data_IF_275489003118
#
_entry.id   IF_275489003118
#
_cell.length_a   1.000
_cell.length_b   1.000
_cell.length_c   1.000
_cell.angle_alpha   90.00
_cell.angle_beta   90.00
_cell.angle_gamma   90.00
#
_symmetry.space_group_name_H-M   'P 1'
#
loop_
_entity.id
_entity.type
_entity.pdbx_description
1 polymer ?
#
# COMPACT_ATOMS: atom_id res chain seq x y z
N UNK A 1 -15.40 -9.13 21.08
CA UNK A 1 -16.20 -8.45 20.54
C UNK A 1 -14.92 -8.79 18.77
N UNK A 2 -15.98 -9.43 17.77
CA UNK A 2 -14.59 -9.69 16.48
C UNK A 2 -14.41 -8.91 15.60
N UNK A 3 -13.67 -8.81 15.06
CA UNK A 3 -12.71 -7.94 13.69
C UNK A 3 -12.74 -6.65 13.93
N UNK A 4 -12.04 -6.38 15.44
CA UNK A 4 -11.91 -5.43 15.65
C UNK A 4 -10.35 -4.21 14.92
N UNK A 5 -10.02 -4.94 13.85
CA UNK A 5 -8.88 -4.50 13.28
C UNK A 5 -9.14 -5.19 11.89
N UNK A 6 -8.94 -4.16 10.63
CA UNK A 6 -8.86 -4.58 9.46
C UNK A 6 -7.90 -6.06 9.15
N UNK A 7 -8.11 -7.10 8.39
CA UNK A 7 -7.41 -8.30 8.50
C UNK A 7 -6.21 -7.95 7.48
N UNK A 8 -5.23 -7.26 7.33
CA UNK A 8 -4.77 -6.72 6.30
C UNK A 8 -3.38 -6.94 6.90
N UNK A 9 -2.66 -7.85 5.99
CA UNK A 9 -1.04 -7.84 6.61
C UNK A 9 -0.23 -6.40 6.57
N UNK A 10 1.00 -6.04 7.26
CA UNK A 10 1.12 -4.80 7.67
C UNK A 10 0.75 -3.86 8.35
N UNK A 11 -0.30 -4.13 8.81
CA UNK A 11 -0.81 -3.26 10.33
C UNK A 11 0.03 -3.07 11.26
N UNK A 12 0.41 -2.31 12.36
CA UNK A 12 0.86 -2.46 13.41
C UNK A 12 0.28 -1.38 14.16
N UNK A 13 -0.38 -1.87 15.51
CA UNK A 13 -1.13 -1.43 16.26
C UNK A 13 0.26 -0.48 17.59
N UNK A 14 -0.04 0.99 17.80
CA UNK A 14 0.77 1.86 18.62
C UNK A 14 0.06 1.93 19.67
N UNK A 15 -0.93 2.02 19.76
CA UNK A 15 -1.82 2.62 20.95
C UNK A 15 -3.50 2.20 20.99
N UNK A 16 -3.83 2.29 22.22
CA UNK A 16 -5.37 2.54 22.80
C UNK A 16 -5.90 3.25 23.06
N UNK A 17 -6.84 4.34 22.85
CA UNK A 17 -7.72 4.85 23.38
C UNK A 17 -9.05 4.50 23.76
N UNK A 18 -9.37 4.87 25.46
CA UNK A 18 -10.51 3.97 25.34
C UNK A 18 -11.35 5.27 26.32
N UNK A 19 -13.18 5.05 26.07
CA UNK A 19 -13.77 5.82 27.38
C UNK A 19 -14.50 5.20 27.72
N UNK A 20 -15.10 5.53 28.81
CA UNK A 20 -16.19 4.73 29.10
C UNK A 20 -16.89 5.00 30.73
N UNK A 21 -17.74 5.49 31.02
CA UNK A 21 -18.65 5.57 32.36
C UNK A 21 -18.76 4.54 33.41
N UNK A 22 -18.28 4.18 34.46
CA UNK A 22 -18.46 3.19 35.63
C UNK A 22 -19.90 3.62 36.42
N UNK A 23 -21.08 3.00 36.26
CA UNK A 23 -22.00 3.01 37.18
C UNK A 23 -21.65 2.17 38.33
N UNK A 24 -21.92 2.71 39.39
CA UNK A 24 -21.66 1.73 40.74
C UNK A 24 -22.25 3.02 42.19
N UNK A 25 -22.46 2.21 42.72
CA UNK A 25 -22.48 2.10 44.29
C UNK A 25 -20.71 2.77 44.98
N UNK A 26 -20.73 3.57 45.90
CA UNK A 26 -19.55 4.15 45.97
C UNK A 26 -18.86 3.31 46.94
N UNK A 27 -19.37 2.54 47.82
CA UNK A 27 -19.38 1.24 48.78
C UNK A 27 -18.87 -0.26 48.24
N UNK A 28 -19.20 -0.13 47.01
CA UNK A 28 -19.14 -1.59 46.02
C UNK A 28 -17.64 -1.37 45.44
N UNK A 29 -17.17 -2.47 45.40
CA UNK A 29 -15.85 -2.57 44.87
C UNK A 29 -16.04 -3.14 43.26
N UNK A 30 -15.67 -2.62 42.19
CA UNK A 30 -15.49 -2.88 40.64
C UNK A 30 -14.28 -2.81 40.38
N UNK A 31 -13.56 -3.58 39.87
CA UNK A 31 -12.33 -3.45 38.48
C UNK A 31 -12.81 -3.64 37.15
N UNK A 32 -12.89 -2.79 36.02
CA UNK A 32 -12.74 -2.78 34.81
C UNK A 32 -11.57 -3.41 33.78
N UNK A 33 -12.15 -4.29 33.43
CA UNK A 33 -10.30 -5.29 31.99
C UNK A 33 -10.64 -5.01 31.44
N UNK A 34 -9.71 -4.39 30.12
CA UNK A 34 -10.01 -4.39 28.85
C UNK A 34 -9.02 -5.03 28.41
N UNK A 35 -9.33 -5.99 27.44
CA UNK A 35 -8.32 -7.36 27.36
C UNK A 35 -8.61 -7.56 25.69
N UNK A 36 -7.31 -7.94 25.30
CA UNK A 36 -7.39 -8.48 23.69
C UNK A 36 -6.69 -9.97 23.87
N UNK A 37 -6.99 -10.95 23.09
CA UNK A 37 -6.93 -11.77 22.90
C UNK A 37 -5.30 -12.34 22.05
N UNK A 38 -5.00 -13.10 21.95
CA UNK A 38 -3.65 -13.07 21.57
C UNK A 38 -4.07 -14.44 20.22
N UNK A 39 -4.02 -13.69 18.95
CA UNK A 39 -3.85 -15.07 17.93
C UNK A 39 -3.09 -16.26 17.81
N UNK A 40 -1.99 -15.56 18.31
CA UNK A 40 -0.85 -16.92 18.19
C UNK A 40 -0.96 -17.90 19.26
N UNK A 41 -1.26 -17.28 20.57
CA UNK A 41 -0.95 -18.13 21.92
C UNK A 41 -2.22 -17.96 22.69
N UNK A 42 -2.23 -18.97 23.73
CA UNK A 42 -2.97 -18.95 24.43
C UNK A 42 -3.05 -18.02 25.50
N UNK A 43 -4.26 -17.09 25.43
CA UNK A 43 -3.63 -15.73 26.50
C UNK A 43 -4.48 -14.29 25.68
N UNK A 44 -3.71 -13.33 26.45
CA UNK A 44 -4.42 -11.63 26.28
C UNK A 44 -2.54 -11.30 25.61
N UNK A 45 -3.08 -10.37 24.35
CA UNK A 45 -1.88 -9.76 23.89
C UNK A 45 -1.84 -8.18 24.90
N UNK A 46 -2.95 -8.14 24.77
CA UNK A 46 -3.30 -6.55 25.47
C UNK A 46 -4.36 -7.12 27.18
N UNK A 47 -3.66 -6.39 28.43
CA UNK A 47 -5.03 -6.06 29.28
C UNK A 47 -4.06 -4.76 30.18
N UNK A 48 -5.31 -4.36 30.35
CA UNK A 48 -5.27 -3.01 30.96
C UNK A 48 -6.59 -3.20 32.06
N UNK A 49 -6.17 -2.79 33.44
CA UNK A 49 -7.17 -3.10 34.13
C UNK A 49 -7.27 -1.63 35.01
N UNK A 50 -8.52 -0.95 34.99
CA UNK A 50 -8.70 0.16 35.99
C UNK A 50 -9.33 -0.42 37.18
N UNK A 51 -8.86 0.01 38.23
CA UNK A 51 -9.70 -0.29 39.62
C UNK A 51 -10.67 1.36 40.36
N UNK A 52 -12.01 0.72 40.43
CA UNK A 52 -13.13 1.28 40.76
C UNK A 52 -12.78 1.44 42.37
N UNK A 53 -12.48 0.55 42.82
CA UNK A 53 -12.94 0.31 44.37
C UNK A 53 -12.73 1.16 45.57
N UNK A 54 -13.56 1.54 46.61
CA UNK A 54 -13.42 2.55 47.39
C UNK A 54 -13.71 3.90 47.43
N UNK A 55 -14.26 3.97 45.54
CA UNK A 55 -14.85 5.85 45.06
C UNK A 55 -15.56 5.33 44.26
N UNK A 56 -16.77 6.79 43.87
CA UNK A 56 -17.75 7.08 42.93
C UNK A 56 -17.53 6.32 41.95
N UNK A 57 -18.69 6.00 40.99
CA UNK A 57 -18.61 5.89 39.68
C UNK A 57 -18.44 7.10 39.22
N UNK A 58 -17.69 6.91 37.62
CA UNK A 58 -17.91 8.30 37.07
C UNK A 58 -16.74 7.92 35.31
N UNK A 59 -16.64 9.07 34.42
CA UNK A 59 -15.91 8.61 33.59
C UNK A 59 -14.84 8.73 33.23
N UNK A 60 -13.80 8.03 32.43
CA UNK A 60 -12.75 7.67 32.84
C UNK A 60 -12.30 7.72 31.02
N UNK A 61 -11.24 8.56 30.45
CA UNK A 61 -10.42 8.84 29.17
C UNK A 61 -9.02 8.14 29.30
N UNK A 62 -8.77 6.88 29.09
CA UNK A 62 -7.13 7.25 29.03
C UNK A 62 -6.65 6.57 27.70
N UNK A 63 -5.66 6.71 27.38
CA UNK A 63 -4.79 6.55 26.56
C UNK A 63 -3.37 5.26 26.85
N UNK A 64 -3.41 4.35 26.46
CA UNK A 64 -2.60 3.25 26.63
C UNK A 64 -1.28 3.19 25.42
N UNK A 65 -0.04 3.63 25.63
CA UNK A 65 0.50 3.19 24.72
C UNK A 65 0.98 1.68 24.55
N UNK A 66 0.90 1.42 23.54
CA UNK A 66 1.66 -0.33 23.13
C UNK A 66 2.62 -0.10 22.04
N UNK A 67 3.83 -1.29 22.32
CA UNK A 67 4.85 -1.65 21.76
C UNK A 67 4.79 -1.62 20.56
N UNK A 68 3.98 -1.21 19.61
CA UNK A 68 4.32 -1.39 18.28
C UNK A 68 4.41 -3.09 17.50
N UNK A 69 2.79 -3.67 18.09
CA UNK A 69 2.45 -4.76 17.88
C UNK A 69 2.09 -4.78 16.49
N UNK A 70 1.94 -6.25 15.61
CA UNK A 70 1.41 -6.47 14.82
C UNK A 70 -0.22 -6.80 14.71
N UNK A 71 -1.03 -6.17 14.09
CA UNK A 71 -2.28 -6.52 14.29
C UNK A 71 -2.65 -7.69 13.71
N UNK A 72 -1.93 -8.71 13.15
CA UNK A 72 -2.45 -10.37 12.83
C UNK A 72 -2.30 -10.82 14.00
N UNK A 73 -1.61 -10.31 15.08
CA UNK A 73 -1.71 -11.31 16.82
C UNK A 73 -2.99 -10.42 17.48
N UNK A 74 -3.94 -9.58 16.89
CA UNK A 74 -4.69 -9.19 17.56
C UNK A 74 -6.25 -9.72 17.52
N UNK A 75 -6.19 -10.65 18.32
CA UNK A 75 -7.97 -11.42 18.89
C UNK A 75 -8.78 -10.30 18.88
N UNK A 76 -10.33 -11.50 19.40
CA UNK A 76 -11.40 -10.65 19.87
C UNK A 76 -10.88 -10.31 20.76
N UNK A 77 -11.81 -8.78 21.43
CA UNK A 77 -11.68 -7.82 22.15
C UNK A 77 -12.73 -8.22 23.28
N UNK A 78 -12.28 -8.35 24.14
CA UNK A 78 -13.09 -8.27 25.37
C UNK A 78 -12.91 -7.16 26.92
N UNK A 79 -14.42 -7.02 27.43
CA UNK A 79 -14.20 -5.94 28.36
C UNK A 79 -15.38 -6.50 29.57
N UNK A 80 -14.41 -7.12 30.35
CA UNK A 80 -15.25 -7.61 31.34
C UNK A 80 -14.93 -7.29 32.97
N UNK A 81 -15.85 -7.31 33.58
CA UNK A 81 -16.42 -6.43 34.47
C UNK A 81 -16.14 -7.00 36.09
N UNK A 82 -15.23 -6.99 37.03
CA UNK A 82 -14.78 -7.97 38.31
C UNK A 82 -16.11 -7.21 39.46
N UNK A 83 -16.40 -7.84 40.05
CA UNK A 83 -17.48 -6.85 40.68
C UNK A 83 -18.73 -6.63 41.23
N UNK A 84 -19.28 -5.39 41.75
CA UNK A 84 -20.78 -4.76 41.69
C UNK A 84 -20.78 -3.43 40.55
N UNK A 85 -21.06 -3.44 39.60
CA UNK A 85 -21.22 -2.06 39.12
C UNK A 85 -21.69 -1.96 37.44
N UNK A 86 -21.70 -1.23 36.48
CA UNK A 86 -21.87 -1.48 34.96
C UNK A 86 -21.44 -0.26 34.39
N UNK A 87 -21.26 -0.90 33.28
CA UNK A 87 -21.04 0.64 32.54
C UNK A 87 -21.81 0.77 31.05
N UNK A 88 -21.32 2.21 31.34
CA UNK A 88 -22.18 3.26 30.01
C UNK A 88 -21.36 3.43 29.50
N UNK A 89 -21.48 3.46 27.90
CA UNK A 89 -21.40 3.90 26.79
C UNK A 89 -19.68 3.48 26.41
N UNK A 90 -19.26 2.08 26.54
CA UNK A 90 -18.02 1.64 25.98
C UNK A 90 -17.66 2.45 24.95
N UNK A 91 -16.76 2.71 24.58
CA UNK A 91 -15.67 3.36 23.01
C UNK A 91 -14.33 3.06 23.24
N UNK A 92 -13.68 2.08 22.25
CA UNK A 92 -12.63 1.83 22.35
C UNK A 92 -12.24 1.91 21.25
N UNK A 93 -10.84 2.67 21.09
CA UNK A 93 -10.48 2.96 19.83
C UNK A 93 -8.79 2.72 19.51
N UNK A 94 -8.55 2.22 18.48
CA UNK A 94 -6.97 1.54 18.04
C UNK A 94 -6.10 2.64 17.60
N UNK A 95 -4.86 3.21 17.70
CA UNK A 95 -4.17 4.11 16.82
C UNK A 95 -3.66 2.76 16.32
N UNK A 96 -3.43 2.78 14.79
CA UNK A 96 -2.11 1.83 14.13
C UNK A 96 -2.03 2.60 12.38
N UNK A 97 -0.82 2.01 12.68
CA UNK A 97 -0.12 2.30 10.96
C UNK A 97 -0.06 1.32 10.12
N UNK A 98 -0.28 1.41 9.09
CA UNK A 98 -0.19 0.37 7.91
C UNK A 98 0.70 0.89 7.21
N UNK A 99 1.69 -0.38 6.92
CA UNK A 99 2.70 -0.62 5.86
C UNK A 99 2.31 -1.61 4.48
N UNK A 100 1.98 -0.51 3.50
CA UNK A 100 1.98 -1.30 2.42
C UNK A 100 2.65 -2.61 1.71
N UNK A 101 3.98 -1.84 1.64
CA UNK A 101 5.30 -2.50 1.44
C UNK A 101 5.16 -4.06 2.77
N UNK A 102 4.66 -3.96 3.37
CA UNK A 102 5.09 -5.10 4.59
C UNK A 102 5.19 -6.45 3.81
N UNK A 103 4.87 -6.88 2.64
CA UNK A 103 4.55 -8.06 1.28
C UNK A 103 5.24 -7.28 0.69
N UNK A 104 6.61 -7.52 0.09
CA UNK A 104 7.46 -6.94 -1.19
C UNK A 104 6.88 -7.02 -2.22
N UNK A 105 6.08 -8.04 -2.26
CA UNK A 105 5.73 -8.64 -3.78
C UNK A 105 4.22 -8.06 -3.93
N UNK A 106 3.29 -7.29 -2.97
CA UNK A 106 1.96 -6.76 -3.08
C UNK A 106 1.68 -5.70 -3.84
N UNK A 107 2.45 -4.61 -4.51
CA UNK A 107 2.94 -3.71 -5.27
C UNK A 107 4.41 -3.85 -5.80
N UNK A 108 4.05 -3.42 -6.91
CA UNK A 108 5.48 -3.00 -7.60
C UNK A 108 5.99 -1.75 -7.50
N UNK A 109 5.37 -0.92 -6.89
CA UNK A 109 5.71 0.46 -6.33
C UNK A 109 6.47 0.05 -5.27
N UNK A 110 7.00 -1.21 -4.15
CA UNK A 110 7.04 -1.13 -3.22
C UNK A 110 8.84 -1.00 -3.30
N UNK A 111 9.76 -0.78 -2.68
CA UNK A 111 10.97 -1.16 -2.50
C UNK A 111 11.97 -2.46 -2.44
N UNK A 112 12.12 -2.87 -3.63
CA UNK A 112 13.16 -4.11 -3.80
C UNK A 112 11.58 -5.29 -4.32
N UNK A 113 10.97 -4.64 -4.77
CA UNK A 113 10.16 -5.79 -5.83
C UNK A 113 10.69 -6.50 -6.83
N UNK A 114 11.51 -5.88 -7.63
CA UNK A 114 11.91 -6.66 -8.86
C UNK A 114 13.05 -7.53 -8.25
N UNK A 115 14.21 -7.26 -7.24
CA UNK A 115 14.90 -8.44 -6.45
C UNK A 115 14.18 -9.39 -5.91
N UNK A 116 13.08 -9.28 -5.46
CA UNK A 116 11.92 -10.36 -4.44
C UNK A 116 11.28 -11.06 -5.64
N UNK A 117 10.73 -10.49 -6.95
CA UNK A 117 10.57 -10.81 -7.71
C UNK A 117 11.51 -11.88 -8.87
N UNK A 118 12.88 -11.35 -9.00
CA UNK A 118 13.67 -12.71 -9.85
C UNK A 118 14.12 -13.13 -8.62
N UNK A 119 14.16 -13.15 -7.37
CA UNK A 119 14.39 -14.32 -6.13
C UNK A 119 13.32 -15.60 -6.45
N UNK A 120 11.88 -14.86 -6.55
CA UNK A 120 10.54 -15.41 -6.44
C UNK A 120 10.65 -16.54 -7.80
N UNK A 121 11.11 -16.33 -9.06
CA UNK A 121 11.52 -16.61 -10.06
C UNK A 121 12.34 -17.46 -10.06
N UNK A 122 13.44 -17.33 -10.13
CA UNK A 122 14.75 -18.12 -9.43
C UNK A 122 14.37 -19.88 -8.73
N UNK A 123 13.68 -19.30 -7.88
CA UNK A 123 13.52 -20.63 -7.09
C UNK A 123 12.21 -21.01 -7.40
N UNK A 124 11.40 -20.25 -8.11
CA UNK A 124 10.39 -21.77 -9.08
C UNK A 124 10.86 -22.27 -10.29
N UNK A 125 12.19 -21.80 -10.21
CA UNK A 125 13.18 -23.00 -11.64
C UNK A 125 12.31 -21.81 -12.96
N UNK A 126 11.86 -20.83 -12.53
CA UNK A 126 11.41 -20.36 -14.09
C UNK A 126 12.96 -19.27 -14.56
N UNK A 127 13.46 -18.75 -14.13
CA UNK A 127 14.40 -17.96 -14.93
C UNK A 127 15.88 -19.62 -14.64
N UNK A 128 15.51 -20.65 -14.43
CA UNK A 128 16.49 -21.23 -15.08
C UNK A 128 16.08 -21.18 -16.30
N UNK A 129 17.01 -20.83 -17.29
CA UNK A 129 17.08 -20.65 -18.85
C UNK A 129 16.35 -21.83 -18.98
N UNK A 130 15.01 -22.56 -19.90
CA UNK A 130 14.84 -23.41 -20.30
C UNK A 130 15.78 -23.71 -21.54
N UNK A 131 16.37 -24.36 -21.32
CA UNK A 131 17.59 -24.77 -22.73
C UNK A 131 16.67 -25.18 -23.57
N UNK A 132 15.19 -25.02 -23.82
CA UNK A 132 14.83 -25.01 -25.09
C UNK A 132 15.66 -23.26 -25.58
N UNK A 133 16.89 -24.18 -26.53
CA UNK A 133 17.50 -23.88 -27.75
C UNK A 133 16.04 -22.86 -28.03
N UNK A 134 15.31 -21.40 -27.94
CA UNK A 134 14.23 -20.85 -28.91
C UNK A 134 15.02 -21.10 -29.91
N UNK A 135 14.80 -22.38 -30.50
CA UNK A 135 14.89 -22.89 -32.34
C UNK A 135 13.83 -21.68 -32.73
N UNK A 136 14.80 -20.89 -33.21
CA UNK A 136 14.17 -19.66 -34.03
C UNK A 136 13.09 -20.10 -35.13
N UNK A 137 11.85 -20.18 -35.32
CA UNK A 137 10.87 -20.91 -35.73
C UNK A 137 11.13 -20.64 -37.48
N UNK A 138 12.00 -19.96 -38.02
CA UNK A 138 12.87 -19.53 -39.40
C UNK A 138 14.13 -20.82 -39.14
N UNK A 139 14.74 -21.67 -38.07
CA UNK A 139 16.15 -22.27 -38.45
C UNK A 139 15.38 -23.92 -38.18
N UNK A 140 13.58 -24.03 -38.31
CA UNK A 140 13.17 -25.51 -39.01
C UNK A 140 13.30 -25.48 -39.92
N UNK A 141 13.78 -26.93 -40.32
CA UNK A 141 14.23 -27.51 -41.68
C UNK A 141 13.05 -27.49 -42.49
N UNK A 142 11.63 -27.64 -41.82
CA UNK A 142 10.47 -28.04 -42.41
C UNK A 142 9.54 -26.42 -42.72
N UNK A 143 10.21 -25.61 -42.25
CA UNK A 143 9.93 -23.75 -42.50
C UNK A 143 10.66 -23.41 -43.51
N UNK A 144 11.95 -23.65 -43.58
CA UNK A 144 13.30 -23.22 -44.72
C UNK A 144 12.77 -24.21 -45.86
N UNK A 145 12.29 -25.40 -46.30
CA UNK A 145 12.02 -26.02 -47.13
C UNK A 145 10.45 -25.39 -48.24
N UNK A 146 9.56 -24.85 -47.18
CA UNK A 146 7.92 -24.14 -47.81
C UNK A 146 9.07 -22.35 -48.21
N UNK A 147 9.90 -21.60 -47.52
CA UNK A 147 10.57 -20.23 -47.91
C UNK A 147 11.18 -20.79 -48.94
N UNK A 148 11.88 -21.61 -49.57
CA UNK A 148 12.98 -21.64 -50.76
C UNK A 148 11.75 -22.01 -51.59
N UNK A 149 10.89 -22.79 -51.32
CA UNK A 149 9.90 -23.64 -52.51
C UNK A 149 9.24 -22.36 -52.94
N UNK A 150 8.69 -21.47 -52.08
CA UNK A 150 7.93 -20.02 -52.68
C UNK A 150 8.81 -19.30 -53.32
N UNK A 151 10.15 -19.37 -53.07
CA UNK A 151 11.07 -18.70 -53.57
C UNK A 151 11.40 -18.98 -55.12
N UNK A 152 11.40 -20.62 -55.36
CA UNK A 152 11.14 -21.11 -56.76
C UNK A 152 10.19 -21.32 -57.72
N UNK A 153 9.15 -20.86 -56.58
CA UNK A 153 7.82 -20.76 -56.91
C UNK A 153 7.88 -19.17 -58.30
N UNK A 154 8.47 -18.39 -57.25
CA UNK A 154 8.45 -16.89 -57.74
C UNK A 154 9.17 -16.42 -58.76
N UNK A 155 10.35 -17.13 -58.41
CA UNK A 155 11.35 -17.57 -59.65
C UNK A 155 11.01 -18.12 -61.45
N UNK A 156 10.32 -19.82 -60.85
CA UNK A 156 9.79 -19.90 -62.08
C UNK A 156 8.20 -18.73 -62.82
N UNK A 157 7.89 -18.34 -62.11
CA UNK A 157 6.43 -17.52 -62.38
C UNK A 157 7.30 -16.11 -62.87
N UNK A 158 8.23 -15.89 -62.30
CA UNK A 158 8.92 -14.48 -63.51
C UNK A 158 9.77 -14.82 -64.28
N UNK A 159 10.16 -16.17 -64.65
CA UNK A 159 10.62 -16.71 -66.02
C UNK A 159 9.25 -17.22 -66.72
N UNK A 160 7.87 -17.98 -66.65
CA UNK A 160 6.82 -17.79 -67.46
C UNK A 160 6.21 -15.84 -67.59
N UNK A 161 6.27 -15.73 -67.08
CA UNK A 161 5.64 -14.20 -67.25
C UNK A 161 6.33 -13.61 -68.04
N UNK A 162 7.54 -13.80 -68.35
CA UNK A 162 8.15 -12.95 -69.79
C UNK A 162 7.68 -13.93 -70.89
N UNK A 163 6.93 -15.19 -71.06
CA UNK A 163 6.30 -16.35 -71.91
C UNK A 163 5.22 -16.45 -72.51
N UNK A 164 4.19 -15.98 -72.02
CA UNK A 164 2.65 -16.37 -72.01
C UNK A 164 2.19 -14.96 -71.64
N UNK A 165 1.72 -14.07 -72.45
CA UNK A 165 1.07 -13.46 -72.87
C UNK A 165 -0.24 -13.67 -73.96
N UNK A 166 -1.14 -14.69 -73.03
CA UNK A 166 -1.72 -15.32 -73.96
C UNK A 166 -2.56 -16.74 -73.48
N UNK A 167 -3.32 -16.36 -72.27
CA UNK A 167 -4.24 -17.27 -72.07
C UNK A 167 -5.43 -17.13 -71.06
N UNK A 168 -6.46 -16.84 -71.41
CA UNK A 168 -7.62 -16.41 -69.81
C UNK A 168 -8.23 -17.49 -69.59
N UNK A 169 -8.77 -17.79 -67.95
CA UNK A 169 -9.18 -18.54 -67.34
C UNK A 169 -8.87 -19.93 -66.24
N UNK A 170 -8.22 -19.47 -65.21
CA UNK A 170 -8.78 -20.34 -64.26
C UNK A 170 -9.04 -19.43 -62.42
N UNK A 171 -9.70 -18.59 -62.50
CA UNK A 171 -10.44 -17.90 -61.53
C UNK A 171 -11.74 -18.71 -61.18
N UNK A 172 -11.31 -20.03 -60.40
CA UNK A 172 -12.46 -20.68 -59.09
C UNK A 172 -12.09 -20.91 -57.87
N UNK A 173 -10.66 -21.44 -57.45
CA UNK A 173 -10.41 -22.28 -56.66
C UNK A 173 -9.45 -21.55 -55.24
N UNK A 174 -9.15 -20.35 -55.30
CA UNK A 174 -9.08 -19.41 -54.10
C UNK A 174 -9.72 -18.29 -53.28
N UNK A 175 -11.42 -18.59 -53.72
CA UNK A 175 -11.86 -17.32 -52.75
C UNK A 175 -11.75 -17.67 -51.62
N UNK A 176 -12.09 -19.10 -51.06
CA UNK A 176 -12.41 -19.76 -49.56
C UNK A 176 -10.82 -19.51 -48.43
N UNK A 177 -9.91 -18.76 -49.31
CA UNK A 177 -8.59 -19.22 -48.65
C UNK A 177 -8.22 -17.57 -48.78
N UNK A 178 -8.70 -16.97 -49.49
CA UNK A 178 -8.82 -15.21 -49.70
C UNK A 178 -9.49 -14.91 -48.50
N UNK A 179 -10.56 -15.56 -48.15
CA UNK A 179 -11.91 -14.66 -47.01
C UNK A 179 -11.26 -14.99 -46.06
N UNK A 180 -10.54 -16.52 -45.93
CA UNK A 180 -10.21 -16.87 -44.13
C UNK A 180 -8.72 -15.92 -43.82
N UNK A 181 -7.95 -15.11 -45.14
CA UNK A 181 -7.01 -14.42 -45.00
C UNK A 181 -7.37 -12.84 -44.68
N UNK A 182 -8.46 -12.56 -45.58
CA UNK A 182 -9.33 -10.97 -45.17
C UNK A 182 -9.64 -10.97 -43.69
N UNK A 183 -10.04 -11.89 -43.09
CA UNK A 183 -10.96 -12.38 -41.53
C UNK A 183 -9.55 -11.87 -40.61
N UNK A 184 -8.25 -12.44 -40.84
CA UNK A 184 -7.00 -12.70 -39.92
C UNK A 184 -6.71 -11.10 -40.11
N UNK A 185 -6.32 -10.29 -41.18
CA UNK A 185 -6.24 -8.96 -41.54
C UNK A 185 -7.03 -8.24 -40.62
N UNK A 186 -8.20 -8.29 -40.82
CA UNK A 186 -8.71 -7.32 -40.24
C UNK A 186 -9.30 -7.80 -38.84
N UNK A 187 -8.47 -8.38 -38.63
CA UNK A 187 -8.23 -8.75 -36.53
C UNK A 187 -6.89 -8.07 -36.48
N UNK A 188 -5.74 -8.36 -37.71
CA UNK A 188 -4.30 -7.54 -36.70
C UNK A 188 -4.55 -6.43 -37.27
N UNK A 189 -5.64 -5.29 -38.20
CA UNK A 189 -5.96 -3.90 -38.23
C UNK A 189 -6.19 -3.72 -36.88
N UNK A 190 -7.86 -4.25 -35.92
CA UNK A 190 -8.18 -3.96 -35.16
C UNK A 190 -6.67 -3.95 -33.99
N UNK A 191 -6.57 -5.23 -33.94
CA UNK A 191 -5.36 -4.90 -32.98
C UNK A 191 -4.33 -4.02 -32.89
N UNK A 192 -4.08 -3.10 -34.18
CA UNK A 192 -3.18 -1.99 -34.27
C UNK A 192 -3.53 -1.23 -34.08
N UNK A 193 -5.06 -0.54 -34.03
CA UNK A 193 -6.20 0.01 -33.58
C UNK A 193 -6.15 0.62 -32.16
N UNK A 194 -5.63 -0.88 -31.58
CA UNK A 194 -6.34 -0.73 -29.73
C UNK A 194 -4.69 -0.66 -29.44
N UNK A 195 -3.70 -0.55 -29.72
CA UNK A 195 -2.37 -0.22 -29.48
C UNK A 195 -2.31 1.50 -29.58
N UNK A 196 -2.70 1.78 -30.89
CA UNK A 196 -2.54 3.51 -30.69
C UNK A 196 -3.22 4.30 -29.37
N UNK A 197 -4.06 3.15 -28.58
CA UNK A 197 -4.22 3.68 -27.34
C UNK A 197 -3.32 3.60 -26.06
N UNK A 198 -2.05 3.54 -26.04
CA UNK A 198 -1.03 3.76 -25.46
C UNK A 198 -0.59 5.60 -25.32
N UNK A 199 -0.86 5.98 -25.96
CA UNK A 199 -0.84 7.56 -25.45
C UNK A 199 -0.72 7.87 -24.13
N UNK A 200 0.61 7.98 -23.97
CA UNK A 200 1.51 8.72 -22.77
C UNK A 200 0.63 8.99 -21.45
N UNK A 201 0.09 8.21 -20.57
CA UNK A 201 0.07 8.41 -19.07
C UNK A 201 0.88 8.90 -18.00
N UNK A 202 2.01 9.76 -19.09
CA UNK A 202 3.52 10.60 -17.96
C UNK A 202 3.60 11.61 -18.04
N UNK A 203 2.91 12.21 -18.30
CA UNK A 203 2.73 14.14 -18.88
C UNK A 203 1.67 14.83 -17.84
N UNK A 204 1.76 14.87 -16.41
CA UNK A 204 1.40 15.48 -15.71
C UNK A 204 2.37 16.74 -15.62
N UNK A 205 0.97 17.74 -16.49
CA UNK A 205 1.76 19.12 -16.27
C UNK A 205 1.32 19.51 -15.05
N UNK A 206 2.60 19.70 -14.02
CA UNK A 206 1.61 20.18 -12.57
C UNK A 206 1.70 21.89 -13.06
N UNK A 207 0.97 22.54 -12.82
CA UNK A 207 1.05 24.19 -12.88
C UNK A 207 1.71 24.76 -11.38
N UNK A 208 3.40 24.88 -11.81
CA UNK A 208 4.11 25.20 -10.84
C UNK A 208 3.29 27.17 -10.46
N UNK A 209 3.21 27.09 -9.01
CA UNK A 209 2.70 28.76 -8.94
C UNK A 209 3.85 28.95 -7.64
N UNK A 210 4.46 30.51 -7.75
CA UNK A 210 4.73 30.36 -6.23
C UNK A 210 3.92 30.79 -5.43
N UNK A 211 3.81 30.25 -4.49
CA UNK A 211 2.84 31.02 -2.83
C UNK A 211 2.90 32.50 -2.40
N UNK A 212 2.75 33.17 -2.93
CA UNK A 212 2.87 34.69 -2.13
C UNK A 212 2.46 34.53 -1.01
N UNK A 213 3.25 34.49 0.25
CA UNK A 213 2.81 34.68 1.39
C UNK A 213 2.27 36.14 1.89
N UNK A 214 1.10 36.21 1.84
CA UNK A 214 -0.04 37.37 2.03
C UNK A 214 0.45 38.19 3.40
N UNK A 215 0.33 36.93 4.18
CA UNK A 215 0.29 37.86 5.57
C UNK A 215 1.94 38.36 6.12
N UNK A 216 1.38 39.66 5.81
CA UNK A 216 2.44 40.50 6.28
C UNK A 216 1.95 40.96 7.72
N UNK A 217 3.51 40.50 8.66
CA UNK A 217 2.92 41.04 10.22
C UNK A 217 3.20 42.77 10.35
N UNK A 218 2.28 43.00 10.76
CA UNK A 218 2.30 44.38 10.75
C UNK A 218 3.26 44.86 12.33
N UNK A 219 4.27 45.53 11.89
CA UNK A 219 5.04 45.95 13.57
C UNK A 219 4.46 46.85 14.09
N UNK A 220 3.74 46.11 15.16
CA UNK A 220 3.11 46.74 16.46
C UNK A 220 4.18 46.61 17.51
N UNK A 221 4.12 48.28 17.39
CA UNK A 221 5.41 48.66 18.77
C UNK A 221 5.00 48.08 19.88
N UNK A 222 5.43 46.77 20.41
CA UNK A 222 5.25 46.11 21.68
C UNK A 222 5.68 47.76 22.83
N UNK A 223 4.73 47.70 23.72
CA UNK A 223 4.78 48.34 24.59
C UNK A 223 6.07 47.80 25.71
N UNK A 224 6.80 48.47 26.17
CA UNK A 224 7.85 48.49 26.74
C UNK A 224 7.29 48.18 28.66
N UNK A 225 7.46 46.75 29.51
CA UNK A 225 6.94 46.66 30.14
C UNK A 225 8.23 47.21 31.32
N UNK A 226 7.64 48.47 31.66
CA UNK A 226 8.44 49.08 32.61
C UNK A 226 8.04 48.30 33.83
N UNK A 227 7.55 47.53 34.56
CA UNK A 227 7.03 46.72 35.73
C UNK A 227 8.04 45.30 35.64
N UNK A 228 8.69 45.08 34.61
CA UNK A 228 9.50 43.77 34.70
C UNK A 228 10.82 44.89 34.75
N UNK A 229 11.18 45.88 34.10
CA UNK A 229 12.79 46.63 34.18
C UNK A 229 12.82 46.67 35.76
N UNK A 230 12.01 46.70 36.65
CA UNK A 230 12.10 46.96 38.28
C UNK A 230 12.63 45.73 38.72
N UNK A 231 12.28 44.73 38.26
CA UNK A 231 12.20 43.11 38.76
C UNK A 231 13.76 42.70 38.67
N UNK A 232 14.93 43.31 37.73
CA UNK A 232 16.47 42.84 37.22
C UNK A 232 17.18 43.15 38.60
N UNK A 233 16.68 43.33 39.82
CA UNK A 233 17.07 43.23 40.83
C UNK A 233 17.10 41.53 41.53
N UNK A 234 15.92 41.07 41.47
CA UNK A 234 15.58 39.74 41.40
C UNK A 234 16.33 38.63 41.02
N UNK A 235 15.89 39.31 39.31
CA UNK A 235 16.92 38.35 38.55
C UNK A 235 18.42 38.28 38.75
N UNK A 236 19.14 39.55 39.39
CA UNK A 236 20.55 39.54 39.74
C UNK A 236 20.73 38.55 40.64
N UNK A 237 20.17 38.20 41.84
CA UNK A 237 19.94 37.60 43.09
C UNK A 237 20.36 36.05 42.63
N UNK A 238 18.70 35.81 41.67
CA UNK A 238 18.61 34.27 41.18
C UNK A 238 19.96 34.05 40.73
N UNK A 239 20.36 34.61 39.78
CA UNK A 239 21.59 34.64 38.96
C UNK A 239 22.92 34.02 39.66
N UNK A 240 22.52 34.98 40.74
CA UNK A 240 24.22 34.21 41.76
C UNK A 240 23.45 33.14 42.49
N UNK A 241 22.75 33.08 42.98
CA UNK A 241 22.27 31.97 43.97
C UNK A 241 22.31 30.57 43.22
N UNK A 242 22.15 30.64 41.58
CA UNK A 242 22.32 29.52 40.72
C UNK A 242 23.65 29.38 40.14
N UNK A 243 24.48 30.47 40.33
CA UNK A 243 26.03 30.11 39.92
C UNK A 243 26.89 29.74 41.24
N UNK A 244 26.71 29.84 42.32
CA UNK A 244 26.86 29.73 43.91
C UNK A 244 26.78 27.78 43.80
N UNK A 245 25.90 27.32 43.04
CA UNK A 245 26.00 26.05 43.64
C UNK A 245 26.68 25.24 42.55
N UNK A 246 27.38 25.98 41.30
CA UNK A 246 28.36 25.65 40.45
C UNK A 246 30.08 25.75 40.82
N UNK A 247 30.37 26.34 42.02
CA UNK A 247 31.51 27.32 42.36
C UNK A 247 31.94 26.34 43.61
#
# INVERSE_FOLDING_TARGET
>A
MSGILPSETGLIVNGMIYRYTAEKITEDDMKVHIRNEDTLSDGYIFSNTDNWSGGPGGTINKVVPIDRISGTRFGDGEISIEGSGNIKDPTVVYSYQFDPCAVVLSDPSCPGYAEALAALLAEQALLNPIETEIENPYDNKEVQNILDSEVEIKEEFKTTENAESEEENSLDTNSEMLDKYAGQLDLMEAYSVQEQGLNQYYIVNIPGGIYEETIKLEPNQLADNNRALRNFSSDTLHRRIVRSQYE
#
